data_IF_119015180272
#
_entry.id   IF_119015180272
#
_cell.length_a   1.000
_cell.length_b   1.000
_cell.length_c   1.000
_cell.angle_alpha   90.00
_cell.angle_beta   90.00
_cell.angle_gamma   90.00
#
_symmetry.space_group_name_H-M   'P 1'
#
loop_
_entity.id
_entity.type
_entity.pdbx_description
1 polymer ?
#
# COMPACT_ATOMS: atom_id res chain seq x y z
N UNK A 1 29.22 2.64 9.98
CA UNK A 1 29.52 2.63 11.01
C UNK A 1 30.45 3.37 11.57
N UNK A 2 30.26 4.16 12.96
CA UNK A 2 31.65 4.99 12.90
C UNK A 2 31.40 4.21 14.82
N UNK A 3 32.41 3.80 14.99
CA UNK A 3 32.99 3.10 16.78
C UNK A 3 34.27 3.64 16.60
N UNK A 4 33.83 4.56 18.24
CA UNK A 4 35.17 5.03 18.90
C UNK A 4 35.14 4.11 20.03
N UNK A 5 36.26 3.50 20.45
CA UNK A 5 36.70 3.43 21.57
C UNK A 5 37.75 4.54 22.45
N UNK A 6 37.22 4.93 23.01
CA UNK A 6 38.01 5.78 24.29
C UNK A 6 38.30 5.05 25.60
N UNK A 7 40.08 5.05 25.90
CA UNK A 7 40.52 4.54 27.00
C UNK A 7 41.53 5.88 28.26
N UNK A 8 41.76 5.71 28.62
CA UNK A 8 42.28 6.63 29.88
C UNK A 8 42.91 5.73 30.82
N UNK A 9 44.45 5.96 30.42
CA UNK A 9 45.60 5.16 30.81
C UNK A 9 45.77 5.42 32.45
N UNK A 10 44.87 6.85 33.07
CA UNK A 10 45.29 7.09 34.31
C UNK A 10 44.50 6.70 35.35
N UNK A 11 42.95 6.36 34.77
CA UNK A 11 41.83 6.45 35.58
C UNK A 11 41.61 4.93 34.89
N UNK A 12 41.82 4.26 34.29
CA UNK A 12 41.65 2.75 33.73
C UNK A 12 40.05 2.97 33.05
N UNK A 13 39.33 4.27 32.74
CA UNK A 13 38.02 4.51 32.09
C UNK A 13 37.94 3.96 30.76
N UNK A 14 37.25 3.34 30.19
CA UNK A 14 37.02 2.95 29.21
C UNK A 14 35.23 3.25 28.68
N UNK A 15 35.16 3.77 27.57
CA UNK A 15 33.98 3.83 26.79
C UNK A 15 34.07 3.65 25.43
N UNK A 16 33.14 2.72 24.80
CA UNK A 16 32.93 2.66 23.33
C UNK A 16 31.45 3.75 23.03
N UNK A 17 32.22 4.25 21.99
CA UNK A 17 30.57 5.24 21.18
C UNK A 17 30.20 4.64 20.10
N UNK A 18 29.22 4.51 19.72
CA UNK A 18 28.84 4.05 18.31
C UNK A 18 27.79 5.31 17.58
N UNK A 19 28.03 5.34 16.60
CA UNK A 19 27.27 6.68 15.59
C UNK A 19 25.97 6.08 15.51
N UNK A 20 25.54 4.93 15.92
CA UNK A 20 24.17 4.29 15.62
C UNK A 20 23.99 3.20 15.83
N UNK A 21 22.66 2.45 16.64
CA UNK A 21 22.67 1.41 17.05
C UNK A 21 22.97 0.09 15.65
N UNK A 22 22.70 -1.11 16.04
CA UNK A 22 22.95 -2.37 15.10
C UNK A 22 21.22 -3.23 15.26
N UNK A 23 21.03 -3.20 14.04
CA UNK A 23 19.41 -4.03 14.09
C UNK A 23 19.68 -5.02 13.38
N UNK A 24 20.24 -6.27 14.11
CA UNK A 24 20.88 -7.57 13.80
C UNK A 24 22.39 -7.05 13.53
N UNK A 25 22.40 -7.90 12.20
CA UNK A 25 23.78 -7.11 11.14
C UNK A 25 23.90 -5.73 10.61
N UNK A 26 22.50 -4.99 10.64
CA UNK A 26 22.70 -4.08 9.97
C UNK A 26 22.51 -2.85 10.65
N UNK A 27 23.12 -2.01 10.17
CA UNK A 27 23.41 -0.69 11.12
C UNK A 27 22.00 0.68 10.80
N UNK A 28 20.95 0.50 12.17
CA UNK A 28 19.97 1.07 11.89
C UNK A 28 19.59 2.24 11.02
N UNK A 29 20.41 3.28 11.22
CA UNK A 29 20.02 4.54 9.78
C UNK A 29 20.15 4.22 8.46
N UNK A 30 21.04 2.16 8.49
CA UNK A 30 21.31 2.03 6.75
C UNK A 30 19.15 1.71 6.31
N UNK A 31 18.83 1.16 7.38
CA UNK A 31 17.55 0.73 7.38
C UNK A 31 16.22 1.31 7.85
N UNK A 32 16.63 2.79 8.12
CA UNK A 32 16.08 4.04 8.45
C UNK A 32 15.54 4.77 7.56
N UNK A 33 17.18 5.11 6.45
CA UNK A 33 17.12 5.74 5.17
C UNK A 33 16.34 4.92 3.88
N UNK A 34 16.33 3.97 4.17
CA UNK A 34 15.72 2.56 3.15
C UNK A 34 14.21 2.66 3.46
N UNK A 35 13.72 3.04 4.36
CA UNK A 35 12.04 3.20 4.65
C UNK A 35 11.85 4.45 4.49
N UNK A 36 12.95 5.29 4.59
CA UNK A 36 12.60 7.11 4.21
C UNK A 36 12.29 6.79 2.52
N UNK A 37 12.92 6.65 1.82
CA UNK A 37 13.11 6.65 0.77
C UNK A 37 11.79 5.47 0.12
N UNK A 38 11.60 4.49 0.59
CA UNK A 38 10.24 3.47 -0.32
C UNK A 38 9.15 4.24 0.42
N UNK A 39 8.98 5.04 1.45
CA UNK A 39 7.50 5.90 2.48
C UNK A 39 7.39 6.80 1.88
N UNK A 40 8.48 7.65 1.30
CA UNK A 40 8.44 9.04 0.00
C UNK A 40 7.94 8.90 -1.25
N UNK A 41 8.51 7.67 -1.58
CA UNK A 41 8.39 7.41 -3.20
C UNK A 41 9.40 8.21 -3.79
N UNK A 42 10.63 8.20 -3.18
CA UNK A 42 11.79 8.66 -3.83
C UNK A 42 12.21 7.68 -4.82
N UNK A 43 13.11 8.19 -5.50
CA UNK A 43 13.92 7.24 -6.73
C UNK A 43 15.34 7.12 -5.91
N UNK A 44 15.05 5.50 -5.90
CA UNK A 44 16.13 5.37 -4.99
C UNK A 44 17.79 5.81 -5.59
N UNK A 45 17.63 5.63 -6.88
CA UNK A 45 19.36 5.74 -7.64
C UNK A 45 19.45 7.13 -7.58
N UNK A 46 18.10 8.18 -8.17
CA UNK A 46 18.52 9.45 -7.78
C UNK A 46 19.07 10.04 -6.51
N UNK A 47 18.36 9.74 -5.55
CA UNK A 47 18.95 9.86 -3.87
C UNK A 47 20.06 9.21 -3.51
N UNK A 48 20.47 8.29 -3.77
CA UNK A 48 21.84 7.37 -3.65
C UNK A 48 22.83 8.54 -4.72
N UNK A 49 22.26 8.67 -5.90
CA UNK A 49 23.44 9.16 -6.48
C UNK A 49 23.78 10.94 -6.09
N UNK A 50 22.69 11.28 -5.29
CA UNK A 50 22.79 12.70 -4.95
C UNK A 50 23.87 12.84 -3.43
N UNK A 51 23.59 11.58 -2.71
CA UNK A 51 24.51 11.65 -1.38
C UNK A 51 25.64 11.01 -2.08
N UNK A 52 26.29 10.56 -3.05
CA UNK A 52 27.45 10.66 -3.56
C UNK A 52 28.02 11.82 -3.86
N UNK A 53 27.11 12.50 -4.51
CA UNK A 53 27.63 14.35 -4.90
C UNK A 53 28.04 15.19 -3.64
N UNK A 54 27.55 14.23 -2.16
CA UNK A 54 27.59 15.63 -1.52
C UNK A 54 28.76 15.05 -0.60
N UNK A 55 29.33 13.57 -1.07
CA UNK A 55 31.00 12.59 -0.34
C UNK A 55 30.03 11.99 0.99
N UNK A 56 28.85 12.03 0.97
CA UNK A 56 28.30 10.95 2.06
C UNK A 56 28.08 9.42 1.69
N UNK A 57 28.61 8.97 2.74
CA UNK A 57 28.69 7.51 2.34
C UNK A 57 27.02 6.67 2.92
N UNK A 58 26.42 6.74 1.71
CA UNK A 58 25.05 5.84 1.68
C UNK A 58 24.90 4.45 1.32
N UNK A 59 24.21 3.73 1.52
CA UNK A 59 23.71 2.31 1.20
C UNK A 59 23.56 2.50 -0.60
N UNK A 60 23.74 1.04 -1.03
CA UNK A 60 23.74 0.95 -2.37
C UNK A 60 22.09 0.72 -2.99
N UNK A 61 22.02 0.55 -4.41
CA UNK A 61 20.80 0.05 -4.82
C UNK A 61 20.40 -1.24 -4.46
N UNK A 62 21.09 -2.16 -4.78
CA UNK A 62 21.44 -3.27 -4.00
C UNK A 62 20.89 -3.59 -2.83
N UNK A 63 22.16 -3.06 -1.70
CA UNK A 63 21.03 -2.91 -0.50
C UNK A 63 20.23 -2.80 0.01
N UNK A 64 19.72 -1.45 -0.73
CA UNK A 64 17.93 -0.71 -0.51
C UNK A 64 16.89 -1.96 -1.05
N UNK A 65 17.09 -2.66 -2.14
CA UNK A 65 16.29 -3.65 -2.43
C UNK A 65 16.30 -5.06 -1.90
N UNK A 66 17.40 -5.12 -1.25
CA UNK A 66 17.41 -6.18 -0.04
C UNK A 66 16.90 -5.56 1.15
N UNK A 67 16.77 -4.35 1.37
CA UNK A 67 15.75 -4.23 2.88
C UNK A 67 14.31 -3.71 2.72
N UNK A 68 14.17 -3.87 0.92
CA UNK A 68 12.95 -3.63 0.82
C UNK A 68 12.22 -4.88 0.76
N UNK A 69 12.59 -6.11 0.20
CA UNK A 69 12.37 -7.61 0.06
C UNK A 69 12.25 -8.42 1.35
N UNK A 70 13.74 -7.78 2.31
CA UNK A 70 13.49 -8.61 3.57
C UNK A 70 12.90 -8.14 4.86
N UNK A 71 12.89 -6.63 4.91
CA UNK A 71 12.11 -5.85 6.08
C UNK A 71 10.92 -4.99 5.55
N UNK A 72 11.06 -3.89 4.99
CA UNK A 72 10.48 -2.82 4.21
C UNK A 72 8.80 -3.71 4.00
N UNK A 73 9.06 -4.41 2.95
CA UNK A 73 7.42 -4.88 2.66
C UNK A 73 6.81 -5.92 3.39
N UNK A 74 7.45 -6.90 4.42
CA UNK A 74 6.74 -7.74 5.06
C UNK A 74 6.57 -6.72 6.06
N UNK A 75 7.17 -5.74 6.79
CA UNK A 75 6.39 -4.81 7.67
C UNK A 75 5.68 -3.80 7.24
N UNK A 76 5.86 -3.65 6.07
CA UNK A 76 3.93 -2.87 5.40
C UNK A 76 3.03 -4.01 5.36
N UNK A 77 3.19 -4.97 4.75
CA UNK A 77 2.10 -6.02 4.79
C UNK A 77 1.93 -6.21 6.83
N UNK A 78 2.57 -6.65 7.23
CA UNK A 78 1.85 -6.54 8.39
C UNK A 78 1.53 -5.53 9.38
N UNK A 79 1.64 -4.04 9.42
CA UNK A 79 0.99 -3.02 9.45
C UNK A 79 -0.40 -3.31 8.95
N UNK A 80 -0.59 -2.60 7.35
CA UNK A 80 -1.99 -2.67 6.41
C UNK A 80 -2.74 -4.11 7.22
N UNK A 81 -2.39 -5.18 7.19
CA UNK A 81 -3.15 -6.31 7.65
C UNK A 81 -3.63 -6.56 8.85
N UNK A 82 -3.15 -5.90 9.93
CA UNK A 82 -3.45 -6.28 10.81
C UNK A 82 -4.50 -4.27 11.53
N UNK A 83 -4.25 -3.52 10.34
CA UNK A 83 -5.06 -2.58 10.14
C UNK A 83 -6.55 -2.78 9.69
N UNK A 84 -6.50 -3.90 8.83
CA UNK A 84 -7.66 -4.13 8.19
C UNK A 84 -8.43 -5.18 8.94
N UNK A 85 -7.87 -6.10 9.51
CA UNK A 85 -8.02 -6.87 10.09
C UNK A 85 -9.20 -6.40 11.57
N UNK A 86 -8.41 -5.36 12.12
CA UNK A 86 -9.13 -4.92 13.27
C UNK A 86 -10.40 -3.60 12.84
N UNK A 87 -10.22 -3.61 11.40
CA UNK A 87 -11.59 -2.24 10.63
C UNK A 87 -12.60 -3.72 10.80
N UNK A 88 -12.10 -4.82 9.76
CA UNK A 88 -13.08 -5.76 9.54
C UNK A 88 -14.13 -6.79 10.64
N UNK A 89 -13.08 -7.15 11.80
CA UNK A 89 -13.50 -7.19 13.36
C UNK A 89 -14.27 -6.16 13.64
N UNK A 90 -14.54 -4.82 13.80
CA UNK A 90 -15.32 -3.82 14.14
C UNK A 90 -16.34 -3.58 13.67
N UNK A 91 -15.95 -3.70 11.84
CA UNK A 91 -17.26 -3.68 11.31
C UNK A 91 -18.53 -4.87 11.57
N UNK A 92 -17.68 -5.91 11.06
CA UNK A 92 -18.60 -6.92 11.95
C UNK A 92 -19.51 -6.87 13.14
N UNK A 93 -18.86 -6.97 14.62
CA UNK A 93 -19.13 -6.34 15.69
C UNK A 93 -20.40 -5.47 15.55
N UNK A 94 -20.34 -4.30 14.73
CA UNK A 94 -21.33 -3.23 14.76
C UNK A 94 -22.53 -3.62 13.99
N UNK A 95 -22.71 -4.94 12.96
CA UNK A 95 -23.50 -5.45 12.04
C UNK A 95 -23.99 -4.33 11.02
N UNK A 96 -23.48 -2.78 10.87
CA UNK A 96 -23.83 -2.02 10.61
C UNK A 96 -23.47 -2.21 9.21
N UNK A 97 -24.27 -2.16 8.18
CA UNK A 97 -24.06 -1.81 6.71
C UNK A 97 -23.31 -1.22 6.23
N UNK A 98 -21.98 -1.08 5.01
CA UNK A 98 -21.49 -0.45 4.88
C UNK A 98 -21.57 0.92 3.60
N UNK A 99 -21.14 1.86 3.61
CA UNK A 99 -21.12 2.81 2.36
C UNK A 99 -19.96 2.68 1.77
N UNK A 100 -19.85 1.97 0.27
CA UNK A 100 -18.68 1.77 -0.11
C UNK A 100 -18.57 2.77 -1.14
N UNK A 101 -17.23 3.32 -1.53
CA UNK A 101 -16.44 4.13 -2.72
C UNK A 101 -15.49 3.33 -3.41
N UNK A 102 -15.18 2.70 -4.40
CA UNK A 102 -14.66 2.32 -5.52
C UNK A 102 -13.77 2.54 -6.53
N UNK A 103 -12.96 2.41 -6.82
CA UNK A 103 -12.11 3.13 -7.82
C UNK A 103 -11.27 2.17 -8.83
N UNK A 104 -11.14 2.24 -10.26
CA UNK A 104 -9.46 1.64 -10.59
C UNK A 104 -8.53 2.01 -11.06
N UNK A 105 -7.31 1.86 -10.88
CA UNK A 105 -6.21 2.21 -11.24
C UNK A 105 -5.23 1.26 -12.14
N UNK A 106 -4.49 1.92 -13.42
CA UNK A 106 -3.87 1.61 -13.90
C UNK A 106 -2.30 1.97 -14.22
N UNK A 107 -1.51 1.12 -14.63
CA UNK A 107 -0.12 1.71 -14.73
C UNK A 107 0.42 1.90 -15.18
N UNK A 108 -0.38 2.00 -16.84
CA UNK A 108 -0.13 2.72 -18.19
C UNK A 108 -1.60 2.85 -18.61
N UNK A 109 -1.35 4.28 -19.53
CA UNK A 109 -2.82 4.72 -20.31
C UNK A 109 -3.28 3.40 -21.33
N UNK A 110 -4.10 3.43 -21.68
CA UNK A 110 -4.62 2.72 -22.75
C UNK A 110 -4.59 0.90 -22.62
N UNK A 111 -4.84 0.28 -23.56
CA UNK A 111 -4.77 -1.38 -23.69
C UNK A 111 -3.33 -2.18 -23.23
N UNK A 112 -2.28 -1.21 -23.11
CA UNK A 112 -1.61 -2.09 -22.83
C UNK A 112 -1.18 -1.96 -21.33
N UNK A 113 -1.81 -1.42 -20.23
CA UNK A 113 -1.51 -1.92 -19.14
C UNK A 113 -1.38 -3.29 -18.41
N UNK A 114 0.14 -3.13 -17.81
CA UNK A 114 0.08 -4.67 -17.26
C UNK A 114 -0.29 -5.12 -15.77
N UNK A 115 -0.22 -4.06 -14.94
CA UNK A 115 -1.17 -3.91 -13.86
C UNK A 115 -2.11 -3.09 -13.19
N UNK A 116 -3.23 -3.65 -12.80
CA UNK A 116 -4.46 -2.85 -12.13
C UNK A 116 -4.63 -2.61 -10.79
N UNK A 117 -5.17 -1.79 -10.12
CA UNK A 117 -5.22 -1.77 -8.92
C UNK A 117 -6.72 -0.91 -8.46
N UNK A 118 -7.38 -1.87 -7.89
CA UNK A 118 -8.72 -1.56 -7.51
C UNK A 118 -8.63 -1.36 -6.12
N UNK A 119 -9.17 0.47 -5.69
CA UNK A 119 -9.09 0.52 -4.13
C UNK A 119 -10.55 1.21 -4.18
N UNK A 120 -11.03 0.31 -2.50
CA UNK A 120 -12.21 0.43 -1.44
C UNK A 120 -11.65 0.90 -0.69
N UNK A 121 -13.00 1.67 -0.92
CA UNK A 121 -13.15 2.87 0.88
C UNK A 121 -14.30 2.91 1.43
N UNK A 122 -14.38 2.81 2.54
CA UNK A 122 -15.38 3.13 3.68
C UNK A 122 -15.47 5.14 3.20
N UNK A 123 -16.82 5.01 2.93
CA UNK A 123 -17.13 6.68 2.43
C UNK A 123 -17.79 7.49 3.95
N UNK A 124 -18.18 6.31 4.83
CA UNK A 124 -18.94 7.34 6.12
C UNK A 124 -17.21 7.37 7.08
N UNK A 125 -16.31 6.72 6.89
CA UNK A 125 -15.09 6.65 7.71
C UNK A 125 -13.85 7.82 6.75
N UNK A 126 -13.53 7.36 5.45
CA UNK A 126 -12.92 7.96 4.52
C UNK A 126 -11.79 7.11 4.80
N UNK A 127 -11.68 6.13 4.75
CA UNK A 127 -10.72 5.28 5.17
C UNK A 127 -11.01 4.51 4.04
N UNK A 128 -9.19 4.11 3.06
CA UNK A 128 -8.87 3.00 2.31
C UNK A 128 -9.26 1.79 3.32
N UNK A 129 -10.28 1.09 3.03
CA UNK A 129 -10.06 -0.39 3.42
C UNK A 129 -9.67 -1.59 2.67
N UNK A 130 -9.55 -1.56 1.47
CA UNK A 130 -8.95 -2.77 0.72
C UNK A 130 -8.01 -1.95 -0.39
N UNK A 131 -7.37 -2.52 -1.36
CA UNK A 131 -7.13 -2.36 -2.57
C UNK A 131 -6.07 -3.80 -3.30
N UNK A 132 -6.86 -4.64 -4.00
CA UNK A 132 -6.87 -5.05 -4.78
C UNK A 132 -6.02 -5.26 -5.96
N UNK A 133 -4.95 -5.93 -6.09
CA UNK A 133 -4.42 -6.07 -7.59
C UNK A 133 -4.59 -6.98 -8.35
N UNK A 134 -4.41 -6.82 -9.55
CA UNK A 134 -5.27 -7.79 -10.86
C UNK A 134 -3.51 -7.40 -11.66
N UNK A 135 -3.10 -8.38 -12.27
CA UNK A 135 -2.24 -8.65 -13.53
C UNK A 135 -2.86 -8.63 -14.29
N UNK A 136 -2.47 -8.22 -15.92
CA UNK A 136 -3.43 -8.38 -16.80
C UNK A 136 -3.46 -9.50 -17.41
N UNK A 137 -2.71 -10.76 -17.00
CA UNK A 137 -2.42 -12.37 -17.41
C UNK A 137 -3.05 -13.07 -16.78
N UNK A 138 -4.06 -12.55 -15.18
CA UNK A 138 -4.73 -13.20 -14.96
C UNK A 138 -6.18 -13.15 -15.27
N UNK A 139 -6.41 -12.02 -16.33
CA UNK A 139 -7.86 -11.39 -16.83
C UNK A 139 -7.23 -11.64 -17.99
N UNK A 140 -8.39 -11.56 -18.85
CA UNK A 140 -8.15 -11.53 -20.57
C UNK A 140 -7.68 -10.30 -21.41
N UNK A 141 -7.43 -9.44 -20.85
CA UNK A 141 -6.76 -7.83 -21.18
C UNK A 141 -6.71 -6.81 -19.64
N UNK A 142 -6.11 -6.06 -20.13
CA UNK A 142 -6.46 -4.41 -19.12
C UNK A 142 -7.53 -3.77 -18.94
N UNK A 143 -8.49 -4.15 -19.93
CA UNK A 143 -9.61 -3.71 -19.73
C UNK A 143 -10.24 -4.51 -18.45
N UNK A 144 -10.18 -5.34 -18.63
CA UNK A 144 -10.73 -6.43 -17.29
C UNK A 144 -10.38 -6.47 -16.27
N UNK A 145 -9.21 -6.17 -15.95
CA UNK A 145 -7.90 -5.90 -14.76
C UNK A 145 -9.33 -5.45 -13.72
N UNK A 146 -9.78 -3.82 -13.82
CA UNK A 146 -11.15 -3.39 -12.79
C UNK A 146 -12.40 -3.98 -12.60
N UNK A 147 -12.94 -4.58 -13.57
CA UNK A 147 -13.98 -4.96 -13.18
C UNK A 147 -13.15 -6.54 -11.81
N UNK A 148 -12.28 -7.40 -12.66
CA UNK A 148 -11.66 -8.54 -11.65
C UNK A 148 -11.59 -8.09 -10.48
N UNK A 149 -10.71 -6.47 -10.11
CA UNK A 149 -10.29 -6.16 -8.69
C UNK A 149 -11.66 -5.76 -7.91
N UNK A 150 -12.31 -5.20 -8.90
CA UNK A 150 -14.28 -4.83 -7.67
C UNK A 150 -14.60 -5.96 -7.49
N UNK A 151 -14.35 -7.39 -8.07
CA UNK A 151 -15.12 -8.28 -8.03
C UNK A 151 -14.75 -8.97 -6.64
N UNK A 152 -13.17 -9.95 -6.90
CA UNK A 152 -12.67 -9.77 -5.75
C UNK A 152 -12.63 -8.66 -4.53
N UNK A 153 -12.48 -7.70 -4.50
CA UNK A 153 -13.18 -6.94 -3.19
C UNK A 153 -14.11 -7.47 -2.86
N UNK A 154 -15.49 -7.39 -3.52
CA UNK A 154 -16.70 -7.53 -3.12
C UNK A 154 -16.87 -8.92 -2.48
N UNK A 155 -16.12 -9.66 -2.78
CA UNK A 155 -15.76 -11.52 -2.52
C UNK A 155 -15.31 -11.26 -1.09
N UNK A 156 -13.89 -10.56 -1.14
CA UNK A 156 -13.70 -10.30 0.54
C UNK A 156 -14.38 -9.18 1.42
N UNK A 157 -15.39 -8.67 1.39
CA UNK A 157 -16.26 -8.19 1.81
C UNK A 157 -17.38 -9.60 2.52
N UNK A 158 -17.60 -9.72 1.48
CA UNK A 158 -18.76 -11.07 1.58
C UNK A 158 -18.12 -12.22 2.61
N UNK A 159 -16.95 -12.35 1.98
CA UNK A 159 -16.19 -13.40 3.21
C UNK A 159 -16.01 -12.87 4.71
N UNK A 160 -16.15 -11.75 4.74
CA UNK A 160 -16.29 -11.16 6.21
C UNK A 160 -17.51 -10.91 6.90
N UNK A 161 -18.60 -11.58 6.43
CA UNK A 161 -19.60 -11.18 6.93
C UNK A 161 -20.41 -10.03 7.22
N UNK A 162 -20.12 -9.03 5.71
CA UNK A 162 -20.16 -7.79 5.80
C UNK A 162 -21.23 -7.19 4.27
N UNK A 163 -21.95 -6.73 4.95
CA UNK A 163 -23.04 -6.22 4.27
C UNK A 163 -23.03 -4.75 3.66
N UNK A 164 -23.10 -4.49 2.38
CA UNK A 164 -23.08 -3.47 1.41
C UNK A 164 -24.13 -2.60 1.66
N UNK A 165 -24.70 -1.39 2.33
CA UNK A 165 -25.93 -0.72 2.22
C UNK A 165 -25.86 0.21 0.66
N UNK A 166 -24.49 0.88 0.38
CA UNK A 166 -24.92 1.85 -0.59
C UNK A 166 -23.26 1.77 -1.01
N UNK A 167 -23.46 1.71 -2.62
CA UNK A 167 -21.95 1.47 -3.43
C UNK A 167 -21.75 2.57 -4.14
N UNK A 168 -20.75 3.49 -4.33
CA UNK A 168 -20.23 4.40 -5.64
C UNK A 168 -19.58 3.97 -5.96
N UNK A 169 -19.41 3.92 -7.51
CA UNK A 169 -18.55 3.61 -8.21
C UNK A 169 -18.46 4.41 -9.79
N UNK A 170 -17.55 4.40 -10.52
CA UNK A 170 -17.72 5.22 -11.69
C UNK A 170 -19.07 3.87 -12.52
N UNK A 171 -18.94 4.77 -13.83
CA UNK A 171 -19.37 4.55 -14.85
C UNK A 171 -19.19 3.16 -15.89
N UNK A 172 -18.36 2.45 -15.22
CA UNK A 172 -18.27 1.17 -15.44
C UNK A 172 -18.97 0.10 -15.81
N UNK A 173 -19.92 0.31 -17.47
CA UNK A 173 -20.52 -1.27 -17.28
C UNK A 173 -20.51 -2.12 -17.13
N UNK A 174 -19.08 -3.09 -16.85
CA UNK A 174 -19.25 -3.90 -16.25
C UNK A 174 -19.37 -3.79 -14.98
N UNK A 175 -18.94 -3.27 -14.03
CA UNK A 175 -19.43 -3.21 -12.80
C UNK A 175 -20.58 -3.04 -12.39
N UNK A 176 -21.44 -1.61 -13.40
CA UNK A 176 -22.42 -1.21 -13.36
C UNK A 176 -23.87 -2.82 -13.27
N UNK A 177 -23.17 -3.28 -14.34
CA UNK A 177 -24.38 -4.21 -14.55
C UNK A 177 -23.57 -5.62 -13.37
N UNK A 178 -22.57 -6.01 -12.68
CA UNK A 178 -22.62 -6.55 -11.84
C UNK A 178 -23.47 -5.87 -10.68
N UNK A 179 -23.12 -4.69 -10.17
CA UNK A 179 -23.51 -4.28 -9.23
C UNK A 179 -25.43 -5.21 -9.34
N UNK A 180 -26.17 -4.48 -10.66
CA UNK A 180 -27.35 -4.72 -10.63
C UNK A 180 -27.85 -6.16 -10.54
N UNK A 181 -26.86 -7.02 -11.13
CA UNK A 181 -26.89 -8.17 -10.94
C UNK A 181 -26.97 -9.16 -9.64
N UNK A 182 -25.78 -9.16 -8.87
CA UNK A 182 -25.14 -9.81 -8.30
C UNK A 182 -25.15 -9.20 -6.71
N UNK A 183 -25.48 -7.82 -6.88
CA UNK A 183 -26.23 -6.88 -5.40
C UNK A 183 -27.47 -6.02 -5.68
N UNK A 184 -28.54 -6.96 -5.46
CA UNK A 184 -29.77 -6.56 -5.68
C UNK A 184 -30.01 -6.06 -4.32
N UNK A 185 -29.78 -6.18 -3.00
CA UNK A 185 -30.46 -5.25 -2.22
C UNK A 185 -29.03 -3.95 -1.89
N UNK A 186 -28.28 -3.75 -2.59
CA UNK A 186 -27.27 -2.54 -2.71
C UNK A 186 -27.77 -1.54 -3.52
N UNK A 187 -28.00 -0.26 -2.58
CA UNK A 187 -28.25 0.49 -3.91
C UNK A 187 -26.85 1.14 -4.51
N UNK A 188 -27.09 1.33 -6.04
CA UNK A 188 -25.24 1.79 -6.56
C UNK A 188 -26.10 3.27 -7.06
N UNK A 189 -24.85 3.89 -6.41
CA UNK A 189 -24.43 5.30 -7.17
C UNK A 189 -23.02 6.00 -8.33
N UNK A 190 -23.36 6.60 -8.90
CA UNK A 190 -22.58 7.27 -10.16
C UNK A 190 -21.56 8.20 -8.92
N UNK A 191 -20.24 8.26 -9.37
CA UNK A 191 -19.12 9.12 -8.46
C UNK A 191 -19.63 10.14 -9.26
N UNK A 192 -19.65 11.37 -8.47
CA UNK A 192 -20.14 12.81 -9.10
C UNK A 192 -19.28 13.71 -9.34
N UNK A 193 -18.17 13.26 -9.07
CA UNK A 193 -16.67 13.96 -10.07
C UNK A 193 -16.54 13.35 -11.29
N UNK A 194 -16.80 12.38 -12.10
CA UNK A 194 -17.24 11.85 -13.37
C UNK A 194 -18.56 12.41 -13.97
N UNK A 195 -19.61 12.61 -13.57
CA UNK A 195 -20.46 13.69 -13.53
C UNK A 195 -20.76 14.93 -14.06
N UNK A 196 -19.36 15.32 -13.03
CA UNK A 196 -19.09 17.01 -13.13
C UNK A 196 -17.94 17.12 -14.39
N UNK A 197 -17.51 16.43 -14.54
CA UNK A 197 -15.82 16.37 -15.58
C UNK A 197 -16.28 15.85 -16.98
N UNK A 198 -17.52 15.36 -17.07
CA UNK A 198 -18.31 14.73 -18.30
C UNK A 198 -17.19 13.68 -18.68
N UNK A 199 -16.58 12.90 -18.13
CA UNK A 199 -15.47 11.72 -17.81
C UNK A 199 -16.55 10.47 -17.99
#
# INVERSE_FOLDING_TARGET
MIKVEQTCGSCGFNRIWESQPMIGSVPAGNLIFSAALLLTGLLPSKTIRFMEQMNVISITPNTFFQHQKFYLHPSICSVWRTFQEKYFRQMATSGKALTLGGDGRADTPGHSAKYGSYGLLDLDLMLVIHIEFVQSNEVKSSYHMEKEGFVRSMDLIKSKGLKIADLVTDRHAQIVKYAREEMPNTKHYFDVWHVANGI
#
